data_IF_991063923705
#
_entry.id   IF_991063923705
#
_cell.length_a   1.000
_cell.length_b   1.000
_cell.length_c   1.000
_cell.angle_alpha   90.00
_cell.angle_beta   90.00
_cell.angle_gamma   90.00
#
_symmetry.space_group_name_H-M   'P 1'
#
loop_
_entity.id
_entity.type
_entity.pdbx_description
1 polymer ?
#
# COMPACT_ATOMS: atom_id res chain seq x y z
N UNK A 1 -10.25 -11.04 -17.93
CA UNK A 1 -9.17 -10.26 -18.22
C UNK A 1 -8.51 -10.87 -16.89
N UNK A 2 -7.17 -11.13 -17.28
CA UNK A 2 -6.39 -10.99 -15.75
C UNK A 2 -5.63 -10.06 -15.48
N UNK A 3 -6.06 -9.41 -14.28
CA UNK A 3 -5.51 -7.98 -13.85
C UNK A 3 -3.69 -8.41 -13.73
N UNK A 4 -2.87 -7.38 -13.32
CA UNK A 4 -1.98 -7.93 -13.06
C UNK A 4 -1.51 -7.93 -11.57
N UNK A 5 -0.42 -8.81 -11.23
CA UNK A 5 -0.32 -8.83 -9.87
C UNK A 5 0.61 -7.45 -9.33
N UNK A 6 0.04 -6.58 -8.14
CA UNK A 6 1.04 -5.56 -7.77
C UNK A 6 0.67 -5.79 -6.42
N UNK A 7 1.76 -4.51 -5.84
CA UNK A 7 2.42 -4.55 -4.25
C UNK A 7 2.03 -3.03 -4.26
N UNK A 8 1.48 -2.73 -3.06
CA UNK A 8 1.19 -1.65 -2.75
C UNK A 8 1.80 -0.85 -0.94
N UNK A 9 3.15 -0.30 -1.36
CA UNK A 9 2.97 0.69 0.11
C UNK A 9 2.15 1.56 0.38
N UNK A 10 1.89 1.87 1.54
CA UNK A 10 1.75 3.23 2.36
C UNK A 10 2.64 3.59 3.26
N UNK A 11 3.09 5.36 2.81
CA UNK A 11 3.57 5.82 3.73
C UNK A 11 2.79 6.71 4.62
N UNK A 12 2.21 6.78 5.74
CA UNK A 12 1.14 7.40 6.37
C UNK A 12 1.27 8.78 7.29
N UNK A 13 0.21 9.53 6.49
CA UNK A 13 0.57 10.99 7.62
C UNK A 13 -1.23 11.22 7.58
N UNK A 14 -1.25 11.79 8.30
CA UNK A 14 -2.99 12.17 8.82
C UNK A 14 -3.71 12.90 7.90
N UNK A 15 -3.36 13.76 6.76
CA UNK A 15 -3.67 14.53 5.61
C UNK A 15 -3.81 13.79 4.80
N UNK A 16 -2.62 12.95 4.69
CA UNK A 16 -2.28 12.28 2.89
C UNK A 16 -1.35 11.27 2.96
N UNK A 17 -1.55 10.11 2.76
CA UNK A 17 -0.92 8.76 2.54
C UNK A 17 -0.22 8.74 1.31
N UNK A 18 0.99 8.68 1.28
CA UNK A 18 1.85 8.38 -0.15
C UNK A 18 1.61 6.59 -0.02
N UNK A 19 0.96 6.63 -1.36
CA UNK A 19 0.89 5.35 -2.25
C UNK A 19 1.58 5.04 -3.15
N UNK A 20 2.60 4.36 -3.14
CA UNK A 20 3.95 3.53 -3.69
C UNK A 20 2.57 1.69 -4.69
N UNK A 21 2.85 2.19 -5.60
CA UNK A 21 2.38 0.95 -6.34
C UNK A 21 3.74 0.15 -7.24
N UNK A 22 3.47 -1.32 -7.30
CA UNK A 22 4.72 -1.71 -7.87
C UNK A 22 3.86 -2.72 -8.71
N UNK A 23 4.95 -3.56 -9.89
CA UNK A 23 4.80 -4.81 -10.16
C UNK A 23 5.28 -5.98 -9.92
N UNK A 24 5.35 -7.06 -9.67
CA UNK A 24 5.96 -8.44 -9.45
C UNK A 24 7.56 -8.43 -9.69
N UNK A 25 8.13 -7.53 -10.43
CA UNK A 25 9.53 -7.37 -10.73
C UNK A 25 10.04 -6.20 -9.80
N UNK A 26 9.64 -5.78 -8.91
CA UNK A 26 9.36 -4.64 -7.84
C UNK A 26 10.08 -3.18 -9.10
N UNK A 27 8.82 -2.81 -10.02
CA UNK A 27 9.30 -1.60 -10.60
C UNK A 27 8.05 -0.98 -10.29
N UNK A 28 8.19 0.32 -10.10
CA UNK A 28 7.09 1.22 -9.45
C UNK A 28 5.92 1.21 -11.10
N UNK A 29 5.04 1.04 -10.50
CA UNK A 29 3.73 1.32 -11.73
C UNK A 29 3.23 3.16 -11.62
N UNK A 30 2.98 3.33 -10.42
CA UNK A 30 2.69 4.63 -9.93
C UNK A 30 3.31 4.77 -8.30
N UNK A 31 3.53 6.14 -7.80
CA UNK A 31 3.85 7.07 -6.82
C UNK A 31 3.23 7.89 -6.04
N UNK A 32 2.31 7.94 -5.50
CA UNK A 32 1.61 9.74 -5.42
C UNK A 32 0.84 9.77 -4.02
N UNK A 33 0.89 11.00 -3.37
CA UNK A 33 0.23 11.51 -2.94
C UNK A 33 -1.38 11.41 -2.88
N UNK A 34 -1.88 11.15 -1.40
CA UNK A 34 -3.60 10.16 -1.93
C UNK A 34 -4.29 10.98 -0.75
N UNK A 35 -5.19 11.64 -0.28
CA UNK A 35 -5.77 11.92 0.97
C UNK A 35 -6.02 10.75 1.63
N UNK A 36 -5.56 11.07 2.89
CA UNK A 36 -6.08 9.95 3.79
C UNK A 36 -7.49 9.41 4.19
N UNK A 37 -7.76 8.69 2.94
CA UNK A 37 -9.90 8.34 2.51
C UNK A 37 -9.20 6.92 2.41
N UNK A 38 -9.99 5.69 2.71
CA UNK A 38 -9.34 4.73 2.82
C UNK A 38 -10.17 4.03 1.19
N UNK A 39 -10.90 4.78 0.71
CA UNK A 39 -11.75 4.77 -0.80
C UNK A 39 -10.91 4.92 -1.45
N UNK A 40 -10.16 6.34 -1.17
CA UNK A 40 -9.36 6.93 -2.62
C UNK A 40 -7.94 6.20 -2.64
N UNK A 41 -7.26 5.70 -1.69
CA UNK A 41 -6.79 4.90 -1.81
C UNK A 41 -6.67 3.61 -2.34
N UNK A 42 -7.76 2.89 -2.08
CA UNK A 42 -8.24 1.61 -2.37
C UNK A 42 -8.38 1.78 -4.24
N UNK A 43 -8.96 3.34 -4.77
CA UNK A 43 -9.11 3.03 -5.63
C UNK A 43 -8.13 3.33 -6.61
N UNK A 44 -7.14 4.03 -6.29
CA UNK A 44 -5.74 4.33 -6.84
C UNK A 44 -4.95 3.21 -7.36
N UNK A 45 -4.77 2.02 -5.62
CA UNK A 45 -4.38 1.17 -5.92
C UNK A 45 -4.74 -0.10 -6.88
N UNK A 46 -6.14 -0.11 -6.69
CA UNK A 46 -6.53 -1.19 -7.64
C UNK A 46 -7.20 -0.69 -9.56
N UNK A 47 -6.37 0.61 -9.88
CA UNK A 47 -6.64 1.10 -11.51
C UNK A 47 -5.03 0.33 -11.72
N UNK A 48 -4.47 0.08 -10.73
CA UNK A 48 -2.56 -0.39 -11.75
C UNK A 48 -2.80 -1.95 -11.52
N UNK A 49 -3.81 -2.51 -11.07
CA UNK A 49 -3.85 -4.08 -11.11
C UNK A 49 -4.62 -4.79 -9.43
N UNK A 50 -4.06 -5.84 -9.46
CA UNK A 50 -4.52 -6.76 -8.09
C UNK A 50 -3.64 -6.80 -7.30
N UNK A 51 -4.13 -6.08 -6.00
CA UNK A 51 -2.39 -5.86 -4.80
C UNK A 51 -2.75 -7.19 -4.32
N UNK A 52 -1.91 -7.76 -4.31
CA UNK A 52 -1.43 -9.16 -3.62
C UNK A 52 -0.96 -8.84 -1.71
N UNK A 53 -0.35 -7.42 -1.89
CA UNK A 53 0.09 -7.12 -0.48
C UNK A 53 0.33 -5.76 -0.80
N UNK A 54 -0.43 -5.12 0.93
CA UNK A 54 -0.52 -3.82 1.27
C UNK A 54 0.38 -3.77 2.17
N UNK A 55 1.26 -2.85 2.19
CA UNK A 55 2.55 -2.57 3.40
C UNK A 55 2.11 -1.37 4.18
N UNK A 56 1.50 -1.20 5.23
CA UNK A 56 1.57 0.18 5.73
C UNK A 56 2.36 0.24 7.07
N UNK A 57 2.97 1.18 7.12
CA UNK A 57 3.95 1.87 8.33
C UNK A 57 3.31 1.72 9.70
N UNK A 58 3.46 0.99 10.58
CA UNK A 58 2.71 0.54 11.82
C UNK A 58 2.76 1.59 12.61
N UNK A 59 2.10 2.70 12.69
CA UNK A 59 2.00 3.90 13.60
C UNK A 59 0.47 4.21 14.34
N UNK A 60 0.06 4.44 15.02
CA UNK A 60 -1.04 4.93 15.38
C UNK A 60 -2.41 5.12 14.89
N UNK A 61 -2.22 6.11 14.07
CA UNK A 61 -3.11 6.47 13.22
C UNK A 61 -3.20 5.42 12.19
N UNK A 62 -2.19 4.86 11.72
CA UNK A 62 -2.30 3.84 10.70
C UNK A 62 -3.13 2.42 10.49
N UNK A 63 -2.87 2.10 11.77
CA UNK A 63 -4.20 0.98 12.33
C UNK A 63 -5.28 1.05 11.75
N UNK A 64 -6.20 2.53 12.11
CA UNK A 64 -7.36 2.58 11.62
C UNK A 64 -7.53 2.08 9.98
N UNK A 65 -6.79 3.09 9.49
CA UNK A 65 -6.84 3.10 8.17
C UNK A 65 -6.53 1.68 7.34
N UNK A 66 -5.76 0.49 8.46
CA UNK A 66 -5.56 -0.53 8.12
C UNK A 66 -6.86 -1.19 7.99
N UNK A 67 -7.27 -1.32 9.17
CA UNK A 67 -8.47 -1.79 9.44
C UNK A 67 -9.50 -1.35 8.29
N UNK A 68 -9.90 -0.52 7.98
CA UNK A 68 -10.83 0.04 6.86
C UNK A 68 -10.57 -0.37 5.64
N UNK A 69 -9.10 -0.43 4.86
CA UNK A 69 -8.62 -1.00 3.70
C UNK A 69 -8.94 -2.75 3.86
N UNK A 70 -8.96 -2.91 5.28
CA UNK A 70 -9.15 -4.95 5.03
C UNK A 70 -10.89 -5.03 5.25
N UNK A 71 -11.70 -4.51 6.00
CA UNK A 71 -13.02 -4.44 6.34
C UNK A 71 -13.56 -4.06 5.10
N UNK A 72 -13.56 -3.24 4.75
CA UNK A 72 -14.57 -2.35 3.96
C UNK A 72 -13.68 -2.34 2.35
N UNK A 73 -12.85 -2.82 2.00
CA UNK A 73 -12.15 -3.31 0.78
C UNK A 73 -11.39 -4.00 0.59
N UNK A 74 -11.37 -5.46 1.37
CA UNK A 74 -10.93 -6.33 1.17
C UNK A 74 -9.25 -6.49 0.49
N UNK A 75 -9.01 -5.62 0.65
CA UNK A 75 -7.12 -5.36 0.52
C UNK A 75 -6.68 -6.30 1.32
N UNK A 76 -5.40 -7.22 0.98
CA UNK A 76 -4.62 -7.54 1.96
C UNK A 76 -3.29 -6.97 2.52
N UNK A 77 -3.75 -6.17 3.72
CA UNK A 77 -2.84 -5.12 4.28
C UNK A 77 -2.31 -6.16 5.63
N UNK A 78 -0.84 -5.27 5.46
CA UNK A 78 0.12 -6.11 6.44
C UNK A 78 0.52 -4.49 7.23
N UNK A 79 0.61 -4.67 8.61
CA UNK A 79 1.42 -3.67 9.49
C UNK A 79 2.90 -4.14 9.24
N UNK A 80 3.36 -2.81 8.83
CA UNK A 80 5.11 -2.84 8.74
C UNK A 80 6.11 -2.18 9.67
N UNK A 81 6.58 -2.28 10.51
CA UNK A 81 7.65 -2.11 11.31
C UNK A 81 8.08 -0.91 10.40
N UNK A 82 8.01 0.31 11.19
CA UNK A 82 8.88 1.45 10.94
C UNK A 82 9.81 1.52 9.98
N UNK A 83 10.95 0.97 10.83
CA UNK A 83 12.06 0.67 10.39
C UNK A 83 12.20 -0.06 8.67
N UNK A 84 10.98 -0.59 8.01
CA UNK A 84 11.23 -1.11 6.92
C UNK A 84 10.25 -0.55 5.91
N UNK A 85 9.53 0.73 6.41
CA UNK A 85 8.53 1.63 5.64
C UNK A 85 9.07 2.95 4.85
N UNK A 86 9.94 3.36 6.29
CA UNK A 86 11.16 4.48 6.82
C UNK A 86 11.81 4.76 5.93
N UNK A 87 12.14 4.08 4.86
CA UNK A 87 13.23 3.70 3.71
C UNK A 87 13.38 3.86 2.22
N UNK A 88 12.86 4.62 1.72
CA UNK A 88 12.75 4.85 -0.10
C UNK A 88 13.82 3.56 -0.19
N UNK A 89 13.59 2.95 -1.22
CA UNK A 89 12.38 2.84 -2.36
C UNK A 89 11.54 1.67 -2.01
N UNK A 90 10.39 1.86 -2.70
CA UNK A 90 9.34 0.79 -2.65
C UNK A 90 10.10 -0.86 -2.80
N UNK A 91 11.04 -1.09 -3.14
CA UNK A 91 11.68 -2.38 -3.69
C UNK A 91 11.14 -3.71 -2.31
N UNK A 92 11.37 -3.06 -1.15
CA UNK A 92 10.75 -4.43 0.39
C UNK A 92 9.51 -5.18 0.02
N UNK A 93 8.43 -4.66 -0.73
CA UNK A 93 7.62 -4.96 -0.85
C UNK A 93 7.50 -6.32 -1.32
N UNK A 94 8.17 -6.02 -2.90
CA UNK A 94 8.72 -7.36 -3.90
C UNK A 94 9.51 -8.41 -3.43
N UNK A 95 10.15 -7.77 -2.35
CA UNK A 95 11.49 -8.58 -2.32
C UNK A 95 11.24 -9.74 -1.36
N UNK A 96 10.49 -9.40 -0.44
CA UNK A 96 10.48 -10.86 1.06
C UNK A 96 8.91 -11.29 0.66
N UNK A 97 8.74 -12.53 0.40
CA UNK A 97 7.69 -13.02 0.43
C UNK A 97 7.24 -13.69 1.84
N UNK A 98 6.74 -12.78 2.69
CA UNK A 98 5.77 -12.75 4.17
C UNK A 98 4.32 -12.76 3.37
#
# INVERSE_FOLDING_TARGET
MSSLPTFVGLDYHQDSVQVCVLDSEGRTLANRSVRNEADLIARFALQHGTPQRVAIEACCGAADLAEELVTHRNLPVQLAHPGYVGMKPCRWIADRGI
#
